data_IF_449145491018
#
_entry.id   IF_449145491018
#
_cell.length_a   1.000
_cell.length_b   1.000
_cell.length_c   1.000
_cell.angle_alpha   90.00
_cell.angle_beta   90.00
_cell.angle_gamma   90.00
#
_symmetry.space_group_name_H-M   'P 1'
#
loop_
_entity.id
_entity.type
_entity.pdbx_description
1 polymer ?
#
# COMPACT_ATOMS: atom_id res chain seq x y z
N UNK A 1 -44.21 -46.50 -14.12
CA UNK A 1 -43.32 -44.78 -13.52
C UNK A 1 -42.28 -44.56 -14.80
N UNK A 2 -42.98 -43.49 -15.31
CA UNK A 2 -41.96 -42.89 -16.38
C UNK A 2 -40.88 -42.18 -15.85
N UNK A 3 -39.84 -41.97 -16.22
CA UNK A 3 -38.66 -41.19 -16.26
C UNK A 3 -39.16 -40.01 -17.22
N UNK A 4 -39.15 -38.70 -16.95
CA UNK A 4 -38.76 -37.24 -17.26
C UNK A 4 -38.07 -36.69 -18.51
N UNK A 5 -38.25 -36.02 -19.19
CA UNK A 5 -37.71 -34.95 -20.34
C UNK A 5 -36.05 -34.61 -20.18
N UNK A 6 -35.52 -35.06 -22.02
CA UNK A 6 -34.09 -33.92 -22.31
C UNK A 6 -34.55 -32.84 -22.62
N UNK A 7 -34.30 -32.22 -22.76
CA UNK A 7 -33.90 -30.53 -24.09
C UNK A 7 -33.05 -29.81 -23.94
N UNK A 8 -31.89 -30.26 -24.53
CA UNK A 8 -30.28 -29.51 -24.73
C UNK A 8 -30.54 -28.78 -26.27
N UNK A 9 -30.42 -27.42 -26.49
CA UNK A 9 -29.51 -26.77 -27.16
C UNK A 9 -30.20 -26.63 -28.98
N UNK A 10 -30.39 -25.36 -29.48
CA UNK A 10 -29.91 -25.05 -30.48
C UNK A 10 -31.07 -23.94 -31.46
N UNK A 11 -30.93 -23.00 -32.36
CA UNK A 11 -29.63 -22.22 -33.31
C UNK A 11 -30.37 -21.11 -33.97
N UNK A 12 -29.36 -20.14 -34.18
CA UNK A 12 -29.85 -19.12 -34.97
C UNK A 12 -30.57 -18.91 -36.09
N UNK A 13 -31.27 -17.44 -36.38
CA UNK A 13 -30.62 -16.93 -37.61
C UNK A 13 -32.22 -16.26 -38.62
N UNK A 14 -31.35 -14.57 -38.33
CA UNK A 14 -31.62 -13.47 -39.83
C UNK A 14 -32.91 -12.79 -40.03
N UNK A 15 -33.06 -11.80 -40.52
CA UNK A 15 -32.63 -10.57 -41.13
C UNK A 15 -34.05 -9.48 -41.91
N UNK A 16 -33.14 -7.96 -41.47
CA UNK A 16 -33.81 -7.12 -42.61
C UNK A 16 -35.26 -6.67 -42.02
N UNK A 17 -36.12 -5.54 -42.37
CA UNK A 17 -35.55 -4.07 -43.02
C UNK A 17 -36.98 -3.06 -43.31
N UNK A 18 -37.19 -1.92 -43.09
CA UNK A 18 -37.98 -1.20 -44.24
C UNK A 18 -38.51 -0.09 -43.45
N UNK A 19 -38.02 0.95 -44.35
CA UNK A 19 -38.33 2.66 -44.45
C UNK A 19 -39.39 2.92 -44.85
N UNK A 20 -39.42 4.34 -44.37
CA UNK A 20 -40.25 5.29 -45.02
C UNK A 20 -40.64 6.61 -44.24
N UNK A 21 -40.06 7.59 -44.63
CA UNK A 21 -39.97 9.54 -44.71
C UNK A 21 -41.51 9.92 -44.00
N UNK A 22 -41.17 11.31 -43.61
CA UNK A 22 -41.33 12.53 -43.91
C UNK A 22 -40.85 13.90 -43.09
N UNK A 23 -40.60 14.45 -43.97
CA UNK A 23 -40.38 15.91 -43.97
C UNK A 23 -39.01 16.55 -42.89
N UNK A 24 -38.99 18.12 -43.12
CA UNK A 24 -37.76 18.67 -42.65
C UNK A 24 -37.92 19.73 -41.84
N UNK A 25 -37.04 20.05 -41.08
CA UNK A 25 -36.60 21.58 -40.72
C UNK A 25 -35.10 21.42 -40.23
N UNK A 26 -34.65 22.17 -41.21
CA UNK A 26 -33.13 22.64 -41.07
C UNK A 26 -33.31 24.30 -40.40
N UNK A 27 -33.31 24.45 -39.19
CA UNK A 27 -32.84 25.26 -38.33
C UNK A 27 -31.20 25.50 -38.17
N UNK A 28 -30.55 26.98 -38.45
CA UNK A 28 -29.12 26.87 -38.30
C UNK A 28 -28.90 27.08 -37.45
N UNK A 29 -28.37 25.32 -36.49
CA UNK A 29 -28.05 25.04 -35.11
C UNK A 29 -26.59 25.40 -35.34
N UNK A 30 -26.33 26.64 -35.29
CA UNK A 30 -24.90 26.88 -34.66
C UNK A 30 -24.19 25.64 -33.97
N UNK A 31 -22.68 25.22 -34.56
CA UNK A 31 -22.24 24.26 -33.86
C UNK A 31 -21.35 25.11 -33.09
N UNK A 32 -21.48 25.35 -31.95
CA UNK A 32 -20.77 25.94 -30.31
C UNK A 32 -19.83 24.87 -30.74
N UNK A 33 -18.29 25.32 -30.77
CA UNK A 33 -16.84 24.43 -30.52
C UNK A 33 -17.46 23.74 -29.71
N UNK A 34 -16.79 22.49 -29.59
CA UNK A 34 -16.74 21.53 -28.36
C UNK A 34 -15.66 22.12 -28.03
N UNK A 35 -15.18 22.76 -26.20
CA UNK A 35 -14.56 23.17 -25.58
C UNK A 35 -13.66 22.36 -25.50
N UNK A 36 -12.25 22.86 -25.24
CA UNK A 36 -11.21 22.02 -25.10
C UNK A 36 -11.00 20.97 -24.18
N UNK A 37 -10.60 19.59 -24.38
CA UNK A 37 -10.52 18.77 -23.46
C UNK A 37 -9.95 19.19 -22.13
N UNK A 38 -10.90 18.93 -21.09
CA UNK A 38 -9.96 19.47 -19.73
C UNK A 38 -8.41 18.84 -19.49
N UNK A 39 -7.80 19.12 -18.62
CA UNK A 39 -7.10 18.76 -18.29
C UNK A 39 -6.73 17.71 -17.44
N UNK A 40 -6.11 16.45 -18.22
CA UNK A 40 -6.17 14.92 -17.68
C UNK A 40 -5.46 15.49 -16.08
N UNK A 41 -6.15 14.68 -15.27
CA UNK A 41 -5.90 14.63 -13.76
C UNK A 41 -4.42 13.58 -13.65
N UNK A 42 -3.98 14.66 -13.27
CA UNK A 42 -2.38 13.79 -12.98
C UNK A 42 -2.61 13.34 -11.49
N UNK A 43 -2.39 12.31 -11.94
CA UNK A 43 -2.14 10.97 -11.08
C UNK A 43 -1.07 10.63 -10.70
N UNK A 44 -1.16 10.55 -9.26
CA UNK A 44 0.20 10.51 -8.10
C UNK A 44 -0.16 9.72 -7.69
N UNK A 45 0.99 8.65 -7.43
CA UNK A 45 1.75 7.87 -7.37
C UNK A 45 2.73 7.65 -6.04
N UNK A 46 3.00 7.29 -4.86
CA UNK A 46 3.99 6.55 -4.05
C UNK A 46 3.58 5.89 -3.79
N UNK A 47 4.69 4.64 -3.43
CA UNK A 47 4.79 3.38 -2.93
C UNK A 47 6.08 2.38 -2.48
N UNK A 48 6.21 2.03 -1.54
CA UNK A 48 6.95 1.34 -1.41
C UNK A 48 6.89 -0.13 -0.87
N UNK A 49 7.48 -1.25 -0.73
CA UNK A 49 7.30 -2.42 0.18
C UNK A 49 9.48 -3.05 0.28
N UNK A 50 9.15 -3.01 1.74
CA UNK A 50 10.30 -3.74 1.83
C UNK A 50 10.73 -4.85 2.82
N UNK A 51 11.81 -5.82 2.51
CA UNK A 51 11.58 -6.48 3.54
C UNK A 51 13.10 -6.24 4.13
N UNK A 52 13.17 -7.43 5.27
CA UNK A 52 14.44 -7.39 5.91
C UNK A 52 14.25 -9.06 6.48
N UNK A 53 15.79 -9.95 6.08
CA UNK A 53 15.49 -11.11 5.89
C UNK A 53 16.89 -11.26 7.09
N UNK A 54 17.57 -10.86 8.06
CA UNK A 54 18.53 -10.56 8.96
C UNK A 54 17.75 -10.46 10.57
N UNK A 55 17.56 -11.06 11.35
CA UNK A 55 17.97 -11.27 13.10
C UNK A 55 17.74 -9.92 13.00
N UNK A 56 17.20 -9.13 13.94
CA UNK A 56 18.18 -8.10 14.89
C UNK A 56 17.37 -8.41 16.43
N UNK A 57 18.68 -7.61 17.13
CA UNK A 57 18.37 -7.22 18.34
C UNK A 57 18.41 -5.69 18.88
N UNK A 58 17.55 -5.31 19.72
CA UNK A 58 17.97 -3.89 20.29
C UNK A 58 19.26 -4.11 21.63
N UNK A 59 20.16 -2.36 20.37
CA UNK A 59 20.85 -2.18 21.53
C UNK A 59 20.70 -1.14 22.86
N UNK A 60 21.56 -0.55 23.36
CA UNK A 60 21.29 -0.01 24.49
C UNK A 60 21.41 1.49 23.87
N UNK A 61 20.75 1.73 22.58
CA UNK A 61 20.74 3.00 21.76
C UNK A 61 19.54 2.85 21.13
N UNK A 62 18.70 4.08 20.73
CA UNK A 62 17.33 3.62 19.65
C UNK A 62 18.35 3.44 18.71
N UNK A 63 17.62 2.23 17.70
CA UNK A 63 17.92 1.63 16.14
C UNK A 63 16.93 1.60 15.41
N UNK A 64 17.29 2.13 14.28
CA UNK A 64 16.30 1.89 12.86
C UNK A 64 16.48 0.86 12.89
N UNK A 65 15.08 0.31 12.34
CA UNK A 65 15.00 -1.02 11.76
C UNK A 65 15.40 -1.10 9.95
N UNK A 66 16.71 -1.55 9.86
CA UNK A 66 16.96 -1.47 8.38
C UNK A 66 16.56 -2.18 7.48
N UNK A 67 16.25 -2.36 6.49
CA UNK A 67 16.05 -3.36 5.34
C UNK A 67 16.86 -3.66 4.47
N UNK A 68 16.97 -5.15 4.06
CA UNK A 68 18.39 -5.85 3.31
C UNK A 68 16.98 -6.46 2.40
N UNK A 69 16.13 -6.18 1.85
CA UNK A 69 15.07 -6.53 0.32
C UNK A 69 14.52 -5.11 -0.44
N UNK A 70 13.98 -4.96 -1.22
CA UNK A 70 13.30 -4.28 -1.85
C UNK A 70 12.65 -5.10 -2.71
N UNK A 71 11.00 -4.73 -2.44
CA UNK A 71 10.22 -5.56 -3.52
C UNK A 71 9.45 -4.46 -4.43
N UNK A 72 9.21 -3.21 -3.66
CA UNK A 72 8.89 -2.26 -4.87
C UNK A 72 9.55 -0.93 -4.10
N UNK A 73 9.72 0.19 -4.76
CA UNK A 73 10.23 1.48 -4.34
C UNK A 73 10.09 2.59 -5.51
N UNK A 74 9.01 3.26 -5.31
CA UNK A 74 8.77 4.22 -6.80
C UNK A 74 9.19 5.43 -6.09
N UNK A 75 10.00 6.11 -7.00
CA UNK A 75 10.56 6.93 -7.53
C UNK A 75 11.60 7.09 -6.32
N UNK A 76 11.85 6.08 -5.79
CA UNK A 76 13.32 6.00 -4.72
C UNK A 76 13.01 6.63 -3.63
N UNK A 77 11.82 7.31 -2.93
CA UNK A 77 11.50 7.59 -1.78
C UNK A 77 11.45 6.87 -0.25
N UNK A 78 12.22 5.61 -0.77
CA UNK A 78 12.10 4.75 0.56
C UNK A 78 13.78 4.61 -0.11
N UNK A 79 15.02 4.93 1.52
CA UNK A 79 15.79 5.05 1.35
C UNK A 79 16.68 3.43 1.77
N UNK A 80 17.16 2.58 1.47
CA UNK A 80 17.26 1.41 1.97
C UNK A 80 18.37 1.44 3.07
N UNK A 81 19.24 2.79 2.97
CA UNK A 81 20.49 2.61 3.82
C UNK A 81 19.97 3.22 5.49
N UNK A 82 19.27 4.35 5.28
CA UNK A 82 18.63 4.49 6.24
C UNK A 82 17.38 4.10 6.63
N UNK A 83 16.77 3.46 6.11
CA UNK A 83 15.28 2.34 6.57
C UNK A 83 14.35 3.52 6.69
N UNK A 84 13.87 4.27 5.71
CA UNK A 84 13.63 6.01 6.04
C UNK A 84 12.38 5.79 4.60
N UNK A 85 11.45 6.25 4.85
CA UNK A 85 10.60 6.50 3.09
C UNK A 85 10.22 8.50 3.90
N UNK A 86 10.52 9.08 2.83
CA UNK A 86 10.61 10.12 2.71
C UNK A 86 9.51 11.07 1.57
N UNK A 87 8.47 11.38 2.21
CA UNK A 87 7.39 12.32 1.55
C UNK A 87 7.92 13.26 0.23
N UNK A 88 7.83 12.71 -0.80
CA UNK A 88 7.70 13.90 -1.72
C UNK A 88 6.71 14.51 -2.24
N UNK A 89 5.38 13.37 -2.09
CA UNK A 89 4.24 13.95 -2.64
C UNK A 89 3.18 14.09 -1.44
N UNK A 90 2.77 15.10 -0.89
CA UNK A 90 1.81 15.26 0.10
C UNK A 90 0.48 14.49 0.10
N UNK A 91 0.37 13.80 0.86
CA UNK A 91 -1.16 13.22 1.02
C UNK A 91 -1.41 12.51 1.84
N UNK A 92 -2.77 11.87 1.79
CA UNK A 92 -2.49 10.26 3.06
C UNK A 92 -2.00 9.56 2.41
N UNK A 93 -1.40 8.86 3.46
CA UNK A 93 -0.59 7.62 3.12
C UNK A 93 -1.54 6.31 4.48
N UNK A 94 -0.97 4.93 3.63
CA UNK A 94 -1.60 4.07 4.59
C UNK A 94 0.27 3.55 4.97
N UNK A 95 0.45 2.93 6.31
CA UNK A 95 1.78 2.37 6.20
C UNK A 95 0.98 1.06 6.63
N UNK A 96 1.94 -0.30 6.79
CA UNK A 96 1.73 -1.65 7.11
C UNK A 96 3.09 -2.34 7.83
N UNK A 97 3.48 -2.37 8.88
CA UNK A 97 4.66 -3.21 9.06
C UNK A 97 3.75 -4.87 9.73
N UNK A 98 4.72 -5.69 9.56
CA UNK A 98 4.58 -7.08 9.42
C UNK A 98 6.15 -7.72 10.09
N UNK A 99 6.14 -8.17 11.26
CA UNK A 99 6.98 -8.61 12.01
C UNK A 99 7.05 -10.11 12.75
N UNK A 100 7.89 -10.66 12.65
CA UNK A 100 7.48 -11.94 13.38
C UNK A 100 8.56 -12.11 14.86
N UNK A 101 7.98 -12.03 15.99
CA UNK A 101 8.40 -12.32 17.24
C UNK A 101 9.51 -13.70 17.67
N UNK A 102 10.88 -13.07 18.30
CA UNK A 102 11.63 -13.79 18.63
C UNK A 102 11.01 -15.23 19.98
N UNK A 103 11.39 -16.19 19.96
CA UNK A 103 10.78 -16.53 21.17
C UNK A 103 11.81 -16.55 22.45
N UNK A 104 11.24 -16.34 23.77
CA UNK A 104 11.89 -15.81 25.00
C UNK A 104 12.52 -14.66 24.70
N UNK A 105 11.67 -13.36 23.87
CA UNK A 105 12.44 -11.80 23.66
C UNK A 105 10.69 -11.56 23.66
N UNK A 106 11.36 -9.81 23.92
CA UNK A 106 9.85 -8.64 24.00
C UNK A 106 10.08 -8.62 22.52
N UNK A 107 9.21 -8.38 21.47
CA UNK A 107 9.03 -7.58 20.30
C UNK A 107 8.48 -6.15 20.34
N UNK A 108 9.09 -5.44 20.84
CA UNK A 108 8.83 -3.76 20.70
C UNK A 108 9.46 -2.56 19.84
N UNK A 109 8.97 -2.00 18.90
CA UNK A 109 8.73 -1.50 17.92
C UNK A 109 7.91 0.11 17.71
N UNK A 110 8.20 1.17 17.29
CA UNK A 110 7.66 1.80 16.73
C UNK A 110 7.23 2.48 14.77
N UNK A 111 6.29 2.25 14.76
CA UNK A 111 6.26 3.89 13.69
C UNK A 111 6.36 5.13 13.68
N UNK A 112 7.19 5.66 13.16
CA UNK A 112 8.05 6.82 13.89
C UNK A 112 7.32 7.70 12.69
N UNK A 113 7.23 9.40 13.21
CA UNK A 113 6.88 10.44 11.87
C UNK A 113 7.59 11.24 12.46
N UNK A 114 8.76 12.14 11.58
CA UNK A 114 9.72 12.97 12.14
C UNK A 114 9.82 13.51 13.42
N UNK A 115 10.96 11.78 13.69
CA UNK A 115 11.02 11.36 15.22
C UNK A 115 10.22 11.28 16.10
N UNK A 116 8.78 11.40 16.08
CA UNK A 116 7.99 11.17 17.20
C UNK A 116 7.41 10.10 16.75
N UNK A 117 6.71 9.13 18.06
CA UNK A 117 6.35 7.75 17.97
C UNK A 117 4.61 8.06 17.53
N UNK A 118 4.52 7.35 16.23
CA UNK A 118 2.90 7.25 15.64
C UNK A 118 2.46 6.16 16.44
N UNK A 119 2.36 4.92 16.26
CA UNK A 119 1.70 3.70 16.95
C UNK A 119 3.09 2.84 17.41
N UNK A 120 2.63 1.94 18.35
CA UNK A 120 3.66 0.69 18.85
C UNK A 120 2.89 -0.58 17.90
N UNK A 121 4.04 -0.99 17.99
CA UNK A 121 4.31 -2.79 17.60
C UNK A 121 4.94 -3.44 18.62
N UNK A 122 4.09 -3.94 19.38
CA UNK A 122 4.43 -4.93 20.75
C UNK A 122 3.71 -6.40 21.14
N UNK A 123 4.87 -7.35 21.50
CA UNK A 123 4.59 -8.32 22.13
C UNK A 123 5.37 -8.83 23.11
N UNK A 124 4.52 -9.50 23.90
CA UNK A 124 5.31 -9.64 25.49
C UNK A 124 6.49 -11.22 24.84
N UNK A 125 7.12 -11.35 26.05
CA UNK A 125 7.89 -12.45 25.73
C UNK A 125 6.60 -13.84 26.04
N UNK A 126 7.59 -14.67 25.05
CA UNK A 126 6.44 -15.91 24.47
C UNK A 126 7.30 -17.03 24.19
N UNK A 127 6.66 -18.39 24.90
CA UNK A 127 7.85 -19.50 24.03
C UNK A 127 7.21 -20.25 22.61
N UNK A 128 6.42 -19.05 21.98
CA UNK A 128 6.14 -19.48 20.97
C UNK A 128 6.17 -17.88 20.18
N UNK A 129 6.73 -18.12 19.15
CA UNK A 129 7.08 -16.92 18.26
C UNK A 129 5.43 -16.35 17.53
N UNK A 130 5.57 -15.64 17.16
CA UNK A 130 4.05 -15.05 16.44
C UNK A 130 4.17 -14.27 15.19
N UNK A 131 3.46 -14.34 14.30
CA UNK A 131 3.56 -12.89 13.00
C UNK A 131 2.85 -11.71 14.28
N UNK A 132 3.05 -10.73 13.80
CA UNK A 132 2.47 -9.30 14.33
C UNK A 132 2.81 -8.27 13.47
N UNK A 133 1.16 -7.80 13.30
CA UNK A 133 0.97 -6.69 12.40
C UNK A 133 0.31 -5.26 12.95
N UNK A 134 1.01 -4.17 12.43
CA UNK A 134 0.51 -3.15 12.88
C UNK A 134 0.66 -1.84 11.80
N UNK A 135 -0.98 -1.28 11.34
CA UNK A 135 -0.74 -0.33 10.39
C UNK A 135 -1.39 0.65 10.93
N UNK A 136 -1.15 2.20 9.99
CA UNK A 136 -1.45 3.18 10.05
C UNK A 136 -1.80 4.05 8.64
N UNK A 137 -3.03 4.96 9.13
CA UNK A 137 -3.06 5.84 7.73
C UNK A 137 -2.56 7.38 8.63
N UNK A 138 -1.86 7.94 7.99
CA UNK A 138 -1.03 9.68 8.23
C UNK A 138 -1.00 10.62 7.16
N UNK A 139 -2.00 11.85 7.32
CA UNK A 139 -1.55 12.53 6.55
C UNK A 139 0.13 12.87 6.83
N UNK A 140 0.47 13.15 5.37
CA UNK A 140 1.90 13.83 5.07
C UNK A 140 2.26 14.69 4.66
N UNK A 141 2.84 15.70 5.11
CA UNK A 141 3.92 16.59 4.30
C UNK A 141 4.76 16.59 3.21
N UNK A 142 4.88 17.09 2.34
CA UNK A 142 6.29 17.05 1.72
C UNK A 142 7.62 17.32 2.66
N UNK A 143 8.61 16.27 2.68
CA UNK A 143 9.77 16.27 3.67
C UNK A 143 9.38 15.69 5.23
N UNK A 144 7.96 14.84 4.73
CA UNK A 144 8.15 14.08 6.23
C UNK A 144 8.65 12.76 6.13
N UNK A 145 9.45 12.69 6.84
CA UNK A 145 10.15 11.28 7.74
C UNK A 145 9.04 9.90 7.60
N UNK A 146 8.85 8.80 7.31
CA UNK A 146 8.22 7.92 8.67
C UNK A 146 9.27 6.50 8.04
N UNK A 147 9.40 5.95 9.50
CA UNK A 147 10.33 4.98 9.91
C UNK A 147 9.64 4.22 10.75
N UNK A 148 10.58 2.44 10.65
CA UNK A 148 10.31 1.90 11.88
C UNK A 148 11.58 1.85 12.80
N UNK A 149 11.79 1.59 14.11
CA UNK A 149 12.11 2.34 15.07
C UNK A 149 11.90 1.25 16.06
N UNK A 150 13.34 0.35 16.91
CA UNK A 150 13.44 -0.73 18.07
C UNK A 150 13.54 0.04 18.97
N UNK A 151 12.10 -0.17 20.59
CA UNK A 151 12.45 0.52 21.34
C UNK A 151 14.42 0.01 22.06
N UNK A 152 13.97 1.33 22.95
CA UNK A 152 15.74 1.88 23.27
C UNK A 152 14.90 1.15 24.91
N UNK A 153 15.99 0.41 25.63
CA UNK A 153 16.20 -0.43 27.21
C UNK A 153 16.68 -2.11 27.00
N UNK A 154 16.58 -1.50 28.84
CA UNK A 154 17.15 -2.96 29.31
C UNK A 154 16.35 -4.49 29.06
N UNK A 155 15.26 -3.72 28.46
CA UNK A 155 14.51 -5.10 27.44
C UNK A 155 15.58 -6.13 26.71
N UNK A 156 14.68 -7.68 26.55
CA UNK A 156 15.61 -8.05 25.96
C UNK A 156 14.74 -8.40 24.84
N UNK A 157 14.88 -6.94 23.85
CA UNK A 157 13.89 -6.52 23.05
C UNK A 157 14.67 -7.14 21.02
N UNK A 158 14.15 -7.97 20.45
CA UNK A 158 14.10 -8.59 19.49
C UNK A 158 13.14 -8.92 18.18
N UNK A 159 13.90 -8.78 16.86
CA UNK A 159 12.77 -9.28 15.70
C UNK A 159 13.66 -10.43 15.31
N UNK A 160 12.58 -11.11 14.79
CA UNK A 160 13.23 -12.64 14.07
C UNK A 160 13.47 -12.55 12.31
N UNK A 161 13.71 -12.88 11.74
CA UNK A 161 14.17 -13.07 10.65
C UNK A 161 15.00 -14.34 10.23
N UNK A 162 15.14 -15.06 8.75
CA UNK A 162 16.66 -15.77 9.07
C UNK A 162 16.72 -15.40 7.22
N UNK A 163 17.87 -15.93 6.55
CA UNK A 163 18.90 -15.65 5.32
C UNK A 163 17.61 -16.30 4.41
N UNK A 164 16.44 -17.58 4.30
CA UNK A 164 15.91 -18.28 3.20
C UNK A 164 14.61 -17.28 3.24
N UNK A 165 13.19 -16.96 4.31
CA UNK A 165 12.25 -16.50 4.47
C UNK A 165 12.37 -14.88 4.64
N UNK A 166 11.29 -14.34 4.31
CA UNK A 166 11.38 -13.06 4.61
C UNK A 166 9.97 -12.84 5.72
N UNK A 167 10.46 -12.42 6.96
CA UNK A 167 9.22 -12.64 7.99
C UNK A 167 9.48 -11.00 8.53
N UNK A 168 9.98 -10.29 7.94
CA UNK A 168 10.26 -8.94 8.66
C UNK A 168 9.47 -7.87 7.02
N UNK A 169 8.24 -7.08 6.94
CA UNK A 169 7.93 -6.35 5.91
C UNK A 169 7.66 -4.91 6.38
N UNK A 170 8.00 -3.68 5.69
CA UNK A 170 7.09 -2.93 5.98
C UNK A 170 6.93 -2.00 4.72
N UNK A 171 5.51 -1.68 4.02
CA UNK A 171 4.95 -1.29 3.20
C UNK A 171 3.80 -0.03 3.69
N UNK A 172 4.72 1.15 2.58
CA UNK A 172 3.60 1.89 2.51
C UNK A 172 3.45 2.73 1.51
N UNK A 173 2.00 3.12 0.43
CA UNK A 173 1.56 3.05 -0.50
C UNK A 173 0.63 4.84 0.17
N UNK A 174 0.48 5.70 -0.93
CA UNK A 174 -0.23 7.03 -1.16
C UNK A 174 -1.52 6.55 -1.79
N UNK A 175 -2.75 7.12 -0.82
CA UNK A 175 -4.28 6.93 -0.73
C UNK A 175 -4.94 8.07 -1.28
N UNK A 176 -4.66 9.19 -1.47
CA UNK A 176 -5.01 10.33 -1.81
C UNK A 176 -3.94 11.60 -1.32
N UNK A 177 -3.30 11.98 -2.76
CA UNK A 177 -2.87 13.42 -2.94
C UNK A 177 -3.81 14.87 -2.69
N UNK A 178 -3.13 15.39 -1.61
CA UNK A 178 -3.23 16.54 -0.91
C UNK A 178 -3.04 18.07 -1.54
N UNK A 179 -2.37 17.94 -2.75
CA UNK A 179 -1.93 19.32 -3.81
C UNK A 179 -3.05 19.66 -4.20
N UNK A 180 -3.03 21.20 -4.64
CA UNK A 180 -3.80 21.99 -5.35
C UNK A 180 -4.63 21.43 -6.84
N UNK A 181 -5.63 21.36 -6.80
CA UNK A 181 -6.38 20.83 -8.29
C UNK A 181 -5.64 21.24 -9.52
#
# INVERSE_FOLDING_TARGET
MAPGDWGAHGLQGLQQQQDSSCCPGQGPRGKGSMGAPGERCKSHYAAFSVGRKKPLHSNDYYQTLIFDTEFVSLYEHFNMFTGKFYCYIPGIYYFSLNVHTWNQKETYLHIMRNGAEVVILYAQVSDRSIMQSQSVMLELKEQDEVWVRLYKGERENAVFSDEYDTYITFSGHLIKYSGDP
#
